data_IF_195264464132
#
_entry.id   IF_195264464132
#
_cell.length_a   1.000
_cell.length_b   1.000
_cell.length_c   1.000
_cell.angle_alpha   90.00
_cell.angle_beta   90.00
_cell.angle_gamma   90.00
#
_symmetry.space_group_name_H-M   'P 1'
#
loop_
_entity.id
_entity.type
_entity.pdbx_description
1 polymer ?
#
# COMPACT_ATOMS: atom_id res chain seq x y z
N UNK A 1 -8.06 0.06 -32.05
CA UNK A 1 -7.19 0.01 -30.61
C UNK A 1 -6.02 -0.34 -30.81
N UNK A 2 -4.84 0.42 -30.51
CA UNK A 2 -3.47 -0.24 -30.02
C UNK A 2 -3.39 -0.60 -28.60
N UNK A 3 -2.44 -2.15 -29.23
CA UNK A 3 -2.57 -2.99 -27.91
C UNK A 3 -1.58 -2.47 -27.30
N UNK A 4 -1.65 -2.28 -25.88
CA UNK A 4 -0.37 -1.93 -24.96
C UNK A 4 0.94 -2.75 -25.18
N UNK A 5 2.04 -1.61 -25.40
CA UNK A 5 3.45 -2.21 -25.54
C UNK A 5 4.30 -2.58 -24.00
N UNK A 6 4.20 -1.75 -23.20
CA UNK A 6 4.59 -1.93 -21.88
C UNK A 6 3.31 -2.18 -20.67
N UNK A 7 4.10 -2.99 -19.88
CA UNK A 7 3.21 -3.41 -18.80
C UNK A 7 4.43 -2.68 -17.92
N UNK A 8 3.78 -1.68 -16.93
CA UNK A 8 4.39 -0.94 -15.78
C UNK A 8 3.77 -1.84 -14.62
N UNK A 9 4.60 -2.61 -13.64
CA UNK A 9 4.34 -3.23 -12.49
C UNK A 9 4.64 -2.57 -11.47
N UNK A 10 4.13 -2.47 -10.61
CA UNK A 10 4.34 -1.61 -9.25
C UNK A 10 3.88 -2.51 -7.69
N UNK A 11 4.83 -2.85 -7.74
CA UNK A 11 4.65 -4.14 -6.21
C UNK A 11 4.71 -3.29 -4.92
N UNK A 12 4.21 -3.41 -3.98
CA UNK A 12 3.64 -3.17 -2.56
C UNK A 12 3.63 -1.22 -2.80
N UNK A 13 3.11 -0.44 -3.57
CA UNK A 13 2.86 0.62 -4.17
C UNK A 13 2.01 1.43 -2.64
N UNK A 14 1.51 0.26 -1.62
CA UNK A 14 1.06 0.87 -0.36
C UNK A 14 2.31 1.05 0.43
N UNK A 15 3.25 0.71 0.41
CA UNK A 15 4.73 0.69 1.16
C UNK A 15 5.35 2.54 1.26
N UNK A 16 4.94 3.15 0.03
CA UNK A 16 5.06 4.33 -0.11
C UNK A 16 4.04 5.25 0.23
N UNK A 17 4.51 6.93 0.13
CA UNK A 17 3.96 7.79 0.85
C UNK A 17 3.10 8.53 -0.29
N UNK A 18 3.36 7.93 -1.52
CA UNK A 18 2.91 8.73 -2.95
C UNK A 18 2.14 7.84 -3.52
N UNK A 19 1.10 6.87 -2.91
CA UNK A 19 -0.39 6.40 -3.26
C UNK A 19 -1.07 7.15 -4.16
N UNK A 20 -1.45 8.47 -3.37
CA UNK A 20 -1.99 9.47 -5.12
C UNK A 20 -1.25 9.77 -6.03
N UNK A 21 -0.15 9.38 -6.35
CA UNK A 21 0.51 9.53 -7.65
C UNK A 21 0.23 8.11 -8.24
N UNK A 22 0.39 7.22 -7.87
CA UNK A 22 -0.20 5.74 -8.21
C UNK A 22 -1.67 5.60 -8.63
N UNK A 23 -2.39 5.95 -7.74
CA UNK A 23 -3.87 6.23 -7.86
C UNK A 23 -4.27 6.83 -9.53
N UNK A 24 -3.74 8.30 -9.37
CA UNK A 24 -3.39 9.33 -10.67
C UNK A 24 -2.73 8.52 -12.03
N UNK A 25 -1.75 7.59 -11.74
CA UNK A 25 -1.35 6.53 -13.03
C UNK A 25 -2.28 5.61 -13.56
N UNK A 26 -3.07 4.98 -12.41
CA UNK A 26 -4.29 4.27 -12.87
C UNK A 26 -5.67 4.53 -13.45
N UNK A 27 -5.84 5.46 -12.70
CA UNK A 27 -7.26 6.32 -12.73
C UNK A 27 -7.49 7.31 -14.21
N UNK A 28 -6.76 8.16 -13.84
CA UNK A 28 -6.64 9.39 -14.69
C UNK A 28 -5.42 9.04 -16.02
N UNK A 29 -4.60 7.72 -15.85
CA UNK A 29 -3.59 8.04 -16.63
C UNK A 29 -2.59 9.59 -17.39
N UNK A 30 -2.59 9.90 -15.87
CA UNK A 30 -1.34 11.00 -15.78
C UNK A 30 -0.86 11.07 -14.62
N UNK A 31 0.31 11.79 -14.71
CA UNK A 31 1.18 12.11 -13.80
C UNK A 31 1.56 13.50 -13.61
N UNK A 32 1.15 13.90 -12.52
CA UNK A 32 1.48 14.93 -12.28
C UNK A 32 0.30 16.37 -13.00
N UNK A 33 -0.47 15.69 -13.40
CA UNK A 33 -1.93 16.39 -14.83
C UNK A 33 -1.06 16.15 -16.01
N UNK A 34 -0.02 15.17 -16.24
CA UNK A 34 0.95 15.36 -17.71
C UNK A 34 0.28 13.71 -17.96
N UNK A 35 0.18 13.79 -19.19
CA UNK A 35 -0.66 12.34 -19.92
C UNK A 35 0.79 11.54 -19.93
N UNK A 36 0.01 10.04 -19.39
CA UNK A 36 1.34 9.24 -19.90
C UNK A 36 0.75 8.59 -21.26
N UNK A 37 1.64 8.58 -21.75
CA UNK A 37 1.78 7.63 -23.13
C UNK A 37 0.73 6.30 -22.98
N UNK A 38 -0.28 6.26 -24.20
CA UNK A 38 -1.54 5.68 -24.29
C UNK A 38 -0.94 4.00 -24.21
N UNK A 39 0.50 3.49 -24.51
CA UNK A 39 0.91 2.16 -24.69
C UNK A 39 1.16 1.93 -23.34
N UNK A 40 1.25 2.68 -21.85
CA UNK A 40 1.46 2.06 -20.95
C UNK A 40 0.62 1.56 -20.60
N UNK A 41 0.46 0.25 -19.89
CA UNK A 41 -0.52 -0.10 -18.46
C UNK A 41 0.20 0.20 -17.35
N UNK A 42 -0.54 0.51 -16.28
CA UNK A 42 0.00 0.46 -15.00
C UNK A 42 -0.67 -0.48 -14.29
N UNK A 43 -0.12 -1.71 -13.49
CA UNK A 43 -0.41 -2.58 -12.89
C UNK A 43 -0.14 -2.09 -10.82
N UNK A 44 -0.76 -2.43 -10.11
CA UNK A 44 0.15 -2.20 -8.85
C UNK A 44 -0.58 -3.33 -8.15
N UNK A 45 0.43 -4.02 -7.14
CA UNK A 45 -0.19 -4.76 -5.91
C UNK A 45 0.30 -4.11 -4.75
N UNK A 46 -0.60 -4.16 -4.11
CA UNK A 46 -0.64 -3.84 -2.57
C UNK A 46 -0.53 -4.41 -1.41
N UNK A 47 0.16 -4.68 -0.25
CA UNK A 47 0.64 -5.39 1.07
C UNK A 47 -1.56 -5.06 1.52
N UNK A 48 -1.58 -6.08 2.34
CA UNK A 48 -2.93 -5.93 3.05
C UNK A 48 -3.06 -4.97 4.28
N UNK A 49 -3.95 -4.38 4.24
CA UNK A 49 -3.90 -3.08 5.91
C UNK A 49 -4.32 -4.53 7.11
N UNK A 50 -3.29 -5.02 7.96
CA UNK A 50 -3.84 -5.77 9.04
C UNK A 50 -2.72 -5.47 10.07
N UNK A 51 -4.03 -5.28 10.72
CA UNK A 51 -3.51 -4.99 12.77
C UNK A 51 -2.41 -6.14 12.89
N UNK A 52 -1.88 -5.56 13.58
CA UNK A 52 -1.00 -6.92 14.76
C UNK A 52 -1.56 -7.27 16.09
N UNK A 53 -2.48 -8.91 15.74
CA UNK A 53 -2.82 -9.22 17.07
C UNK A 53 -2.02 -8.68 18.51
N UNK A 54 -3.04 -8.88 19.28
CA UNK A 54 -1.90 -8.08 20.51
C UNK A 54 -1.52 -8.77 21.65
N UNK A 55 -0.15 -10.20 20.60
CA UNK A 55 0.03 -10.90 21.98
C UNK A 55 0.94 -9.24 22.65
N UNK A 56 0.72 -9.05 23.48
CA UNK A 56 1.29 -8.29 24.98
C UNK A 56 2.41 -9.44 25.07
N UNK A 57 3.48 -9.08 25.71
CA UNK A 57 4.81 -9.31 26.21
C UNK A 57 6.28 -10.45 25.15
N UNK A 58 6.43 -10.19 24.44
CA UNK A 58 8.02 -10.37 24.11
C UNK A 58 8.93 -9.23 23.77
N UNK A 59 8.33 -8.74 22.51
CA UNK A 59 9.17 -7.32 21.78
C UNK A 59 9.56 -6.51 22.40
N UNK A 60 8.55 -5.48 23.23
CA UNK A 60 8.70 -4.19 23.80
C UNK A 60 10.72 -3.96 24.48
N UNK A 61 11.11 -5.52 24.35
CA UNK A 61 12.69 -5.20 24.57
C UNK A 61 13.11 -5.20 23.03
N UNK A 62 13.16 -5.13 22.34
CA UNK A 62 13.98 -5.33 20.88
C UNK A 62 13.05 -4.45 19.79
N UNK A 63 12.96 -3.33 19.61
CA UNK A 63 12.93 -2.29 18.76
C UNK A 63 13.28 -0.82 19.16
N UNK A 64 14.14 -0.17 18.88
CA UNK A 64 14.26 1.69 18.97
C UNK A 64 12.97 2.18 18.99
N UNK A 65 12.29 2.31 20.46
CA UNK A 65 10.78 2.95 19.83
C UNK A 65 11.11 4.43 19.61
N UNK A 66 11.55 5.34 18.39
CA UNK A 66 11.38 6.42 17.76
C UNK A 66 10.00 7.30 18.56
N UNK A 67 10.13 7.48 20.09
CA UNK A 67 9.50 8.92 20.45
C UNK A 67 9.73 10.08 19.91
N UNK A 68 9.48 10.29 18.79
CA UNK A 68 9.66 11.64 17.75
C UNK A 68 9.11 12.51 18.12
N UNK A 69 9.40 14.09 18.65
CA UNK A 69 8.42 15.10 18.88
C UNK A 69 7.41 15.31 17.42
N UNK A 70 6.57 14.77 17.03
CA UNK A 70 5.19 14.82 16.06
C UNK A 70 4.11 15.12 16.19
N UNK A 71 3.93 15.02 17.53
CA UNK A 71 2.57 15.65 17.75
C UNK A 71 2.17 16.81 17.72
N UNK A 72 1.66 17.01 16.53
CA UNK A 72 1.29 18.77 16.18
C UNK A 72 1.36 18.92 15.16
N UNK A 73 -0.10 19.11 14.32
CA UNK A 73 -0.54 19.52 12.97
C UNK A 73 -1.18 18.44 12.21
N UNK A 74 -2.70 18.54 12.47
CA UNK A 74 -3.85 19.47 12.19
C UNK A 74 -3.72 19.40 10.89
N UNK A 75 -5.02 18.75 10.71
CA UNK A 75 -5.53 18.51 9.73
C UNK A 75 -7.01 17.37 9.16
N UNK A 76 -7.52 17.76 9.66
CA UNK A 76 -9.50 17.14 9.65
C UNK A 76 -9.27 15.95 9.06
N UNK A 77 -10.42 15.58 9.53
CA UNK A 77 -11.35 13.91 8.95
C UNK A 77 -10.98 12.68 10.07
N UNK A 78 -12.50 12.32 10.98
CA UNK A 78 -12.39 11.66 11.83
C UNK A 78 -12.05 10.10 11.37
N UNK A 79 -11.50 9.45 12.54
CA UNK A 79 -10.68 8.18 12.62
C UNK A 79 -9.99 7.63 13.29
N UNK A 80 -9.89 7.08 14.30
CA UNK A 80 -9.30 6.95 15.72
C UNK A 80 -7.78 6.63 15.26
N UNK A 81 -7.02 7.25 16.27
CA UNK A 81 -5.68 7.69 16.21
C UNK A 81 -4.95 5.94 16.07
N UNK A 82 -4.41 5.67 15.19
CA UNK A 82 -4.08 4.43 14.49
C UNK A 82 -2.72 4.83 13.68
N UNK A 83 -1.36 4.29 14.54
CA UNK A 83 -0.18 4.25 14.52
C UNK A 83 0.28 3.23 13.22
N UNK A 84 0.89 3.66 12.55
CA UNK A 84 1.56 2.96 11.26
C UNK A 84 2.00 1.23 12.29
N UNK A 85 2.61 1.36 13.41
CA UNK A 85 3.49 0.82 14.72
C UNK A 85 2.77 -0.40 14.54
N UNK A 86 1.03 -0.20 14.87
CA UNK A 86 0.32 -1.23 14.85
C UNK A 86 0.14 -2.00 13.67
N UNK A 87 0.46 -1.90 12.53
CA UNK A 87 0.23 -2.71 11.23
C UNK A 87 1.36 -3.85 11.30
N UNK A 88 0.94 -5.47 10.76
CA UNK A 88 1.77 -5.93 10.33
C UNK A 88 2.72 -5.53 9.23
N UNK A 89 2.39 -4.81 8.17
CA UNK A 89 3.04 -4.15 6.90
C UNK A 89 3.50 -3.11 7.53
N UNK A 90 4.51 -1.97 7.34
CA UNK A 90 4.21 -0.80 7.21
C UNK A 90 3.64 -0.29 5.42
N UNK A 91 2.27 0.52 6.18
CA UNK A 91 1.75 0.82 4.52
C UNK A 91 0.87 1.53 4.78
N UNK A 92 0.48 2.15 3.81
CA UNK A 92 0.03 3.30 3.59
C UNK A 92 -1.63 2.91 3.65
N UNK A 93 -3.09 3.74 3.82
CA UNK A 93 -4.12 2.78 3.50
C UNK A 93 -4.40 3.35 1.93
N UNK A 94 -4.84 2.38 1.01
CA UNK A 94 -5.21 2.46 -0.51
C UNK A 94 -6.32 4.05 -0.48
N UNK A 95 -5.59 4.68 -1.72
CA UNK A 95 -7.29 5.34 -1.98
C UNK A 95 -8.15 5.16 -2.20
N UNK A 96 -9.61 5.76 -1.92
CA UNK A 96 -10.90 5.66 -2.10
C UNK A 96 -10.60 5.59 -3.31
N UNK A 97 -10.32 6.32 -4.58
CA UNK A 97 -10.56 6.41 -6.02
C UNK A 97 -10.15 4.50 -6.46
N UNK A 98 -8.89 4.20 -5.64
CA UNK A 98 -9.06 2.54 -6.16
C UNK A 98 -9.48 1.35 -5.47
N UNK A 99 -10.75 1.62 -4.85
CA UNK A 99 -11.16 0.66 -3.88
C UNK A 99 -12.33 -0.10 -5.12
N UNK A 100 -12.75 -0.02 -6.41
CA UNK A 100 -13.41 -0.60 -6.74
C UNK A 100 -12.22 -1.29 -8.35
N UNK A 101 -11.19 -0.64 -7.97
CA UNK A 101 -10.32 -1.24 -8.88
C UNK A 101 -9.03 -2.62 -8.17
N UNK A 102 -9.17 -3.05 -6.99
CA UNK A 102 -8.50 -3.42 -6.34
C UNK A 102 -8.98 -5.26 -6.10
N UNK A 103 -8.60 -6.15 -6.04
CA UNK A 103 -8.78 -7.78 -5.89
C UNK A 103 -8.24 -7.89 -4.91
N UNK A 104 -8.49 -9.20 -4.14
CA UNK A 104 -7.92 -10.30 -3.57
C UNK A 104 -7.21 -11.07 -4.25
N UNK A 105 -5.81 -11.14 -4.29
CA UNK A 105 -5.52 -12.44 -5.25
C UNK A 105 -5.28 -13.62 -3.84
N UNK A 106 -5.50 -13.54 -2.68
CA UNK A 106 -6.14 -15.01 -2.02
C UNK A 106 -4.02 -14.93 -1.04
N UNK A 107 -3.75 -15.69 -0.06
CA UNK A 107 -2.63 -16.25 -0.09
C UNK A 107 -2.15 -17.66 -0.51
N UNK A 108 -1.04 -18.05 -0.16
CA UNK A 108 0.02 -19.25 -0.66
C UNK A 108 -1.00 -20.31 0.31
N UNK A 109 -0.83 -21.16 -0.20
CA UNK A 109 -1.10 -22.73 0.62
C UNK A 109 -0.35 -22.90 0.52
N UNK A 110 0.48 -23.41 1.83
CA UNK A 110 1.34 -24.26 2.40
C UNK A 110 1.83 -25.59 1.66
N UNK A 111 1.07 -26.20 0.97
CA UNK A 111 1.57 -27.36 0.17
C UNK A 111 1.57 -26.74 -1.36
N UNK A 112 1.62 -25.64 -1.74
CA UNK A 112 2.55 -24.52 -2.90
C UNK A 112 3.42 -23.91 -2.32
N UNK A 113 3.29 -23.24 -1.41
CA UNK A 113 4.85 -22.88 -0.71
C UNK A 113 5.54 -23.64 -0.90
N UNK A 114 5.63 -25.05 -0.51
CA UNK A 114 6.48 -26.21 -0.07
C UNK A 114 7.13 -25.97 -1.85
N UNK A 115 6.20 -25.79 -2.80
CA UNK A 115 6.71 -26.33 -3.64
C UNK A 115 8.08 -25.40 -4.80
N UNK A 116 8.05 -23.69 -3.99
CA UNK A 116 8.78 -23.08 -4.46
C UNK A 116 10.16 -23.00 -3.42
N UNK A 117 10.18 -23.60 -2.63
CA UNK A 117 11.56 -24.01 -1.65
C UNK A 117 11.82 -25.42 -1.85
#
# INVERSE_FOLDING_TARGET
QQQPRCLLFLDEMNACQHTALVEEAITTKTLHGRPIDGRITVLAAANPFRRRKSHISSDTGAGFVYAGPGSGGGGGGGGGDFRTQDLVYNVHPIPPALHEFVFDFGALSITKEASYI
#
